data_IF_204794601804
#
_entry.id   IF_204794601804
#
_cell.length_a   1.000
_cell.length_b   1.000
_cell.length_c   1.000
_cell.angle_alpha   90.00
_cell.angle_beta   90.00
_cell.angle_gamma   90.00
#
_symmetry.space_group_name_H-M   'P 1'
#
loop_
_entity.id
_entity.type
_entity.pdbx_description
1 polymer ?
#
# COMPACT_ATOMS: atom_id res chain seq x y z
N UNK A 1 -30.99 46.71 6.56
CA UNK A 1 -29.16 46.56 6.65
C UNK A 1 -28.95 44.97 7.71
N UNK A 2 -29.53 44.65 8.82
CA UNK A 2 -28.95 43.44 9.83
C UNK A 2 -29.32 42.20 8.62
N UNK A 3 -30.63 42.44 8.77
CA UNK A 3 -31.38 41.35 7.91
C UNK A 3 -30.64 40.70 6.35
N UNK A 4 -30.07 41.65 6.02
CA UNK A 4 -29.48 42.02 4.59
C UNK A 4 -28.12 40.85 4.62
N UNK A 5 -27.51 41.37 5.39
CA UNK A 5 -26.39 41.63 6.01
C UNK A 5 -26.31 39.70 6.35
N UNK A 6 -27.11 39.81 7.04
CA UNK A 6 -27.49 38.04 7.62
C UNK A 6 -27.87 36.81 6.22
N UNK A 7 -28.68 36.94 5.54
CA UNK A 7 -28.75 36.30 4.04
C UNK A 7 -27.46 36.12 3.59
N UNK A 8 -26.94 37.52 3.51
CA UNK A 8 -25.38 37.37 2.46
C UNK A 8 -24.64 36.42 3.02
N UNK A 9 -24.50 36.75 4.29
CA UNK A 9 -23.38 36.17 5.61
C UNK A 9 -23.78 34.22 5.27
N UNK A 10 -25.47 34.34 5.26
CA UNK A 10 -25.48 32.87 5.05
C UNK A 10 -25.35 31.89 3.49
N UNK A 11 -25.62 33.14 2.62
CA UNK A 11 -25.62 32.22 1.53
C UNK A 11 -23.91 32.26 1.04
N UNK A 12 -22.97 33.11 1.32
CA UNK A 12 -21.39 32.87 1.61
C UNK A 12 -20.50 31.63 2.25
N UNK A 13 -21.36 31.21 3.53
CA UNK A 13 -21.22 30.05 4.25
C UNK A 13 -21.58 28.85 3.70
N UNK A 14 -22.77 29.20 3.20
CA UNK A 14 -23.68 27.72 2.47
C UNK A 14 -22.53 27.54 1.67
N UNK A 15 -22.20 28.69 0.02
CA UNK A 15 -20.99 28.20 -0.87
C UNK A 15 -19.91 27.61 -0.50
N UNK A 16 -19.16 28.43 0.61
CA UNK A 16 -18.05 27.76 0.96
C UNK A 16 -17.86 25.88 1.73
N UNK A 17 -19.46 26.52 2.21
CA UNK A 17 -19.30 24.40 2.61
C UNK A 17 -19.39 23.90 1.51
N UNK A 18 -19.97 24.23 0.37
CA UNK A 18 -20.72 23.32 -0.78
C UNK A 18 -18.99 23.10 -1.73
N UNK A 19 -19.01 24.39 -1.86
CA UNK A 19 -16.90 24.37 -2.22
C UNK A 19 -16.20 23.19 -1.64
N UNK A 20 -16.22 23.12 -0.60
CA UNK A 20 -15.00 22.22 0.20
C UNK A 20 -15.75 20.61 0.26
N UNK A 21 -16.83 20.57 0.17
CA UNK A 21 -17.91 18.96 0.42
C UNK A 21 -17.41 18.49 -1.37
N UNK A 22 -17.57 19.43 -3.19
CA UNK A 22 -17.27 18.87 -3.55
C UNK A 22 -15.66 18.71 -3.58
N UNK A 23 -14.59 19.88 -3.03
CA UNK A 23 -13.52 19.42 -2.88
C UNK A 23 -13.20 18.07 -2.45
N UNK A 24 -13.61 17.67 -0.84
CA UNK A 24 -13.39 16.36 -0.60
C UNK A 24 -13.61 15.59 -1.67
N UNK A 25 -14.99 15.70 -2.22
CA UNK A 25 -15.60 14.08 -2.85
C UNK A 25 -14.76 14.21 -3.78
N UNK A 26 -13.99 15.06 -4.79
CA UNK A 26 -13.16 15.02 -5.75
C UNK A 26 -11.76 14.58 -5.38
N UNK A 27 -10.97 14.35 -4.42
CA UNK A 27 -10.10 13.82 -3.47
C UNK A 27 -9.90 12.61 -3.32
N UNK A 28 -11.77 12.62 -2.64
CA UNK A 28 -11.89 10.85 -2.28
C UNK A 28 -12.36 9.71 -3.13
N UNK A 29 -12.49 9.96 -4.63
CA UNK A 29 -13.05 9.93 -6.01
C UNK A 29 -14.56 9.33 -5.35
N UNK A 30 -14.81 9.91 -4.66
CA UNK A 30 -16.22 9.07 -4.41
C UNK A 30 -17.51 9.09 -5.19
N UNK A 31 -17.31 9.63 -6.77
CA UNK A 31 -18.19 8.77 -7.62
C UNK A 31 -17.64 7.85 -9.07
N UNK A 32 -16.33 8.04 -8.75
CA UNK A 32 -15.55 6.76 -9.12
C UNK A 32 -16.09 4.79 -8.87
N UNK A 33 -16.23 4.30 -9.84
CA UNK A 33 -16.63 3.29 -10.01
C UNK A 33 -15.47 2.30 -11.14
N UNK A 34 -15.53 1.00 -11.36
CA UNK A 34 -14.51 0.79 -11.85
C UNK A 34 -15.03 -0.38 -12.74
N UNK A 35 -14.61 -1.00 -13.94
CA UNK A 35 -15.10 -1.53 -15.08
C UNK A 35 -14.26 -2.98 -14.37
N UNK A 36 -14.41 -3.69 -14.41
CA UNK A 36 -13.77 -5.42 -14.10
C UNK A 36 -12.55 -5.54 -14.83
N UNK A 37 -11.18 -5.79 -14.97
CA UNK A 37 -9.73 -6.30 -15.48
C UNK A 37 -8.91 -7.41 -14.71
N UNK A 38 -10.20 -8.68 -14.82
CA UNK A 38 -9.47 -10.35 -14.43
C UNK A 38 -8.63 -10.92 -14.97
N UNK A 39 -7.88 -11.39 -14.27
CA UNK A 39 -6.73 -12.57 -14.50
C UNK A 39 -7.17 -13.73 -14.39
N UNK A 40 -6.24 -14.61 -15.32
CA UNK A 40 -6.15 -16.25 -14.91
C UNK A 40 -6.11 -16.53 -13.90
N UNK A 41 -6.27 -17.60 -13.32
CA UNK A 41 -5.73 -18.58 -12.00
C UNK A 41 -5.93 -17.58 -10.66
N UNK A 42 -6.75 -16.50 -10.35
CA UNK A 42 -6.37 -16.29 -9.47
C UNK A 42 -6.93 -16.84 -7.75
N UNK A 43 -5.87 -17.06 -7.03
CA UNK A 43 -6.59 -17.51 -6.13
C UNK A 43 -5.98 -16.47 -4.21
N UNK A 44 -6.82 -16.86 -3.48
CA UNK A 44 -6.94 -16.17 -1.72
C UNK A 44 -5.68 -16.93 -1.55
N UNK A 45 -4.42 -16.71 -0.74
CA UNK A 45 -3.05 -16.45 -0.46
C UNK A 45 -3.60 -16.99 0.97
N UNK A 46 -3.62 -18.19 1.07
CA UNK A 46 -3.97 -19.10 2.49
C UNK A 46 -3.11 -18.75 3.78
N UNK A 47 -3.46 -17.89 4.75
CA UNK A 47 -3.09 -17.36 5.89
C UNK A 47 -3.19 -15.85 6.05
N UNK A 48 -3.74 -15.67 4.59
CA UNK A 48 -4.10 -13.84 4.63
C UNK A 48 -5.11 -13.66 5.26
N UNK A 49 -5.92 -13.11 6.02
CA UNK A 49 -7.34 -12.82 6.80
C UNK A 49 -7.44 -11.58 7.06
N UNK A 50 -6.87 -10.55 7.18
CA UNK A 50 -7.27 -9.38 8.20
C UNK A 50 -5.64 -8.54 7.36
N UNK A 51 -5.72 -7.85 6.75
CA UNK A 51 -4.88 -7.10 5.72
C UNK A 51 -3.66 -7.75 5.73
N UNK A 52 -2.60 -7.40 4.88
CA UNK A 52 -1.71 -7.60 3.12
C UNK A 52 -1.19 -6.26 2.73
N UNK A 53 -0.76 -5.58 3.87
CA UNK A 53 -0.77 -3.83 3.53
C UNK A 53 0.21 -3.48 2.40
N UNK A 54 0.96 -4.26 2.93
CA UNK A 54 2.68 -4.22 2.51
C UNK A 54 3.18 -5.39 1.38
N UNK A 55 3.24 -5.70 0.50
CA UNK A 55 4.07 -6.83 0.31
C UNK A 55 5.82 -6.50 -0.55
N UNK A 56 6.44 -7.33 0.03
CA UNK A 56 8.04 -6.98 -0.97
C UNK A 56 8.77 -8.28 -0.78
N UNK A 57 9.06 -8.77 -2.25
CA UNK A 57 9.61 -9.70 -2.96
C UNK A 57 11.70 -9.49 -3.04
N UNK A 58 11.88 -10.93 -2.20
CA UNK A 58 13.34 -10.79 -2.33
C UNK A 58 13.47 -11.82 -4.33
N UNK A 59 14.60 -11.25 -4.96
CA UNK A 59 14.88 -11.85 -6.13
C UNK A 59 14.79 -13.74 -5.90
N UNK A 60 15.24 -13.89 -4.22
CA UNK A 60 14.77 -15.66 -4.79
C UNK A 60 13.43 -15.77 -4.60
N UNK A 61 12.32 -15.22 -4.89
CA UNK A 61 10.43 -15.42 -4.47
C UNK A 61 10.28 -15.78 -3.37
N UNK A 62 10.82 -15.70 -2.34
CA UNK A 62 10.90 -14.93 -0.83
C UNK A 62 9.92 -13.96 -1.02
N UNK A 63 8.28 -13.70 -0.47
CA UNK A 63 7.44 -12.39 -0.25
C UNK A 63 7.52 -12.16 1.34
N UNK A 64 7.71 -11.22 1.62
CA UNK A 64 7.43 -10.88 2.76
C UNK A 64 5.88 -9.83 2.53
N UNK A 65 5.09 -10.49 3.66
CA UNK A 65 3.93 -9.02 3.91
C UNK A 65 3.60 -8.70 5.33
N UNK A 66 3.52 -7.50 5.35
CA UNK A 66 2.75 -6.62 6.74
C UNK A 66 1.45 -7.05 6.66
N UNK A 67 0.81 -7.57 7.81
CA UNK A 67 -0.49 -7.78 7.95
C UNK A 67 -0.96 -7.32 9.45
N UNK A 68 -2.31 -7.29 9.33
CA UNK A 68 -3.38 -6.42 10.51
C UNK A 68 -2.58 -5.16 11.26
N UNK A 69 -2.64 -4.65 9.84
CA UNK A 69 -2.47 -2.76 10.34
C UNK A 69 -3.78 -2.54 10.69
N UNK A 70 -3.26 -1.42 11.93
CA UNK A 70 -4.92 -0.53 12.67
C UNK A 70 -4.44 0.78 12.65
N UNK A 71 -5.47 1.71 12.00
CA UNK A 71 -5.64 2.97 12.10
C UNK A 71 -6.92 3.42 12.88
N UNK A 72 -6.94 4.48 13.75
CA UNK A 72 -8.53 4.92 13.94
C UNK A 72 -9.30 5.32 12.97
N UNK A 73 -10.79 4.69 13.09
CA UNK A 73 -11.66 5.10 12.21
C UNK A 73 -11.79 4.22 10.97
N UNK A 74 -10.95 3.37 10.71
CA UNK A 74 -10.97 2.40 9.75
C UNK A 74 -11.66 1.22 10.09
N UNK A 75 -12.04 -0.24 8.76
CA UNK A 75 -12.64 -1.00 9.09
C UNK A 75 -11.69 -2.37 9.45
N UNK A 76 -12.08 -3.21 10.20
CA UNK A 76 -11.35 -3.91 10.91
C UNK A 76 -11.92 -5.69 10.63
N UNK A 77 -11.29 -6.72 9.74
CA UNK A 77 -12.29 -7.92 9.97
C UNK A 77 -12.42 -8.80 11.13
N UNK A 78 -10.58 -8.34 11.53
CA UNK A 78 -10.20 -9.04 12.74
C UNK A 78 -9.41 -8.12 14.01
N UNK A 79 -10.44 -7.27 14.73
CA UNK A 79 -9.62 -6.46 15.66
C UNK A 79 -8.81 -6.18 16.57
N UNK A 80 -9.18 -8.09 17.24
CA UNK A 80 -8.33 -8.34 18.09
C UNK A 80 -6.41 -9.29 17.73
N UNK A 81 -6.53 -9.01 16.38
CA UNK A 81 -5.29 -10.07 16.27
C UNK A 81 -4.37 -9.11 15.80
N UNK A 82 -2.98 -8.59 16.11
CA UNK A 82 -2.13 -8.39 16.43
C UNK A 82 -1.74 -8.03 15.25
N UNK A 83 -0.73 -6.99 14.62
CA UNK A 83 0.17 -6.80 13.69
C UNK A 83 1.03 -8.02 13.56
N UNK A 84 1.87 -8.79 12.35
CA UNK A 84 2.30 -9.31 12.53
C UNK A 84 3.09 -9.12 10.89
N UNK A 85 4.12 -9.99 10.74
CA UNK A 85 4.91 -10.10 9.41
C UNK A 85 5.00 -11.89 9.46
N UNK A 86 3.82 -11.70 7.74
CA UNK A 86 4.13 -13.53 7.17
C UNK A 86 5.05 -13.59 6.19
N UNK A 87 5.21 -14.58 5.52
CA UNK A 87 6.25 -14.91 4.14
C UNK A 87 5.67 -16.14 3.69
N UNK A 88 5.69 -16.30 2.74
CA UNK A 88 5.62 -16.97 1.75
C UNK A 88 7.04 -17.62 0.16
N UNK A 89 6.84 -18.51 -0.10
CA UNK A 89 7.57 -19.21 -1.03
C UNK A 89 6.85 -19.47 -2.44
N UNK A 90 7.30 -18.01 -3.78
CA UNK A 90 6.57 -17.86 -4.57
C UNK A 90 7.10 -19.21 -5.61
N UNK A 91 7.92 -19.66 -5.65
CA UNK A 91 8.57 -20.58 -6.03
C UNK A 91 7.89 -22.65 -6.00
N UNK A 92 7.03 -22.33 -4.68
CA UNK A 92 6.10 -23.43 -4.00
C UNK A 92 5.14 -23.48 -4.91
N UNK A 93 4.07 -24.76 -5.06
CA UNK A 93 3.06 -24.27 -5.60
C UNK A 93 1.75 -23.89 -4.47
N UNK A 94 2.26 -24.49 -3.26
CA UNK A 94 1.47 -24.01 -2.11
C UNK A 94 1.28 -22.20 -1.87
N UNK A 95 0.21 -21.97 -2.45
CA UNK A 95 -0.10 -20.46 -1.83
C UNK A 95 -0.54 -20.13 -0.87
N UNK A 96 0.52 -20.13 0.34
CA UNK A 96 0.08 -20.00 1.86
C UNK A 96 1.80 -19.54 2.29
N UNK A 97 1.18 -18.35 2.93
CA UNK A 97 1.67 -17.84 3.72
C UNK A 97 1.93 -18.18 5.40
N UNK A 98 2.88 -17.95 5.82
CA UNK A 98 3.25 -18.34 7.31
C UNK A 98 3.76 -17.27 8.07
N UNK A 99 3.32 -17.36 8.82
CA UNK A 99 3.72 -15.81 9.97
C UNK A 99 5.07 -16.08 10.63
N UNK A 100 6.05 -14.87 10.85
CA UNK A 100 7.42 -15.38 11.26
C UNK A 100 7.41 -15.03 12.78
N UNK A 101 8.05 -15.76 13.37
CA UNK A 101 8.27 -15.36 14.68
C UNK A 101 9.58 -14.40 14.67
N UNK A 102 8.98 -12.94 15.73
CA UNK A 102 9.85 -12.00 16.08
C UNK A 102 10.62 -12.28 17.42
N UNK A 103 11.69 -12.08 17.02
CA UNK A 103 12.88 -12.12 18.37
C UNK A 103 12.38 -12.19 19.71
N UNK A 104 13.07 -12.58 21.14
CA UNK A 104 12.59 -12.13 22.07
C UNK A 104 12.93 -10.75 22.76
N UNK A 105 11.92 -10.18 23.57
CA UNK A 105 12.07 -8.86 24.01
C UNK A 105 11.43 -7.66 22.83
N UNK A 106 11.60 -8.13 21.68
CA UNK A 106 10.49 -7.01 20.85
C UNK A 106 8.96 -6.93 21.51
N UNK A 107 8.39 -5.89 21.29
CA UNK A 107 7.00 -5.73 21.87
C UNK A 107 6.22 -5.69 20.83
N UNK A 108 5.56 -7.09 20.75
CA UNK A 108 4.67 -7.61 19.78
C UNK A 108 3.44 -7.14 20.01
N UNK A 109 3.00 -6.58 21.21
CA UNK A 109 1.83 -6.43 22.17
C UNK A 109 1.55 -4.86 21.06
N UNK A 110 2.02 -4.15 20.99
CA UNK A 110 1.91 -2.76 20.14
C UNK A 110 2.67 -3.04 18.97
N UNK A 111 2.98 -3.92 18.49
CA UNK A 111 3.25 -3.69 16.74
C UNK A 111 2.11 -3.71 16.15
N UNK A 112 2.41 -2.87 15.14
CA UNK A 112 1.33 -2.37 14.17
C UNK A 112 2.07 -1.72 12.81
N UNK A 113 1.88 -3.37 11.84
CA UNK A 113 3.32 -3.17 10.52
C UNK A 113 2.51 -2.24 9.36
N UNK A 114 2.84 -1.60 8.89
CA UNK A 114 2.50 -0.97 7.81
C UNK A 114 3.41 -0.80 6.35
N UNK A 115 4.16 -0.13 5.91
CA UNK A 115 5.01 -0.33 4.59
C UNK A 115 6.00 -0.99 5.02
N UNK A 116 6.85 -1.77 4.09
CA UNK A 116 8.06 -2.77 4.52
C UNK A 116 9.20 -2.77 3.68
N UNK A 117 10.51 -3.35 3.21
CA UNK A 117 11.38 -3.13 2.74
C UNK A 117 12.59 -3.49 2.85
N UNK A 118 12.88 -4.39 1.87
CA UNK A 118 14.26 -5.55 1.95
C UNK A 118 15.46 -4.76 1.38
N UNK A 119 16.49 -5.26 2.47
CA UNK A 119 17.67 -4.74 1.59
C UNK A 119 18.64 -5.72 1.64
N UNK A 120 19.42 -6.68 0.91
CA UNK A 120 20.38 -7.73 0.82
C UNK A 120 21.81 -7.04 0.89
N UNK A 121 22.17 -7.29 2.27
CA UNK A 121 24.25 -6.67 2.04
C UNK A 121 24.84 -7.61 1.30
N UNK A 122 26.35 -6.51 0.98
CA UNK A 122 27.13 -7.74 0.58
C UNK A 122 27.44 -9.00 1.10
N UNK A 123 27.05 -9.39 1.66
CA UNK A 123 27.14 -10.96 2.27
C UNK A 123 26.07 -11.56 2.52
N UNK A 124 25.23 -11.42 1.42
CA UNK A 124 23.80 -11.86 1.62
C UNK A 124 22.79 -11.66 2.65
N UNK A 125 23.25 -10.93 3.74
CA UNK A 125 22.13 -11.22 5.00
C UNK A 125 21.38 -10.31 4.43
N UNK A 126 19.84 -10.65 4.83
CA UNK A 126 18.75 -10.04 4.38
C UNK A 126 18.07 -9.25 5.47
N UNK A 127 17.99 -7.87 5.33
CA UNK A 127 17.12 -6.99 6.37
C UNK A 127 15.70 -6.42 5.94
N UNK A 128 15.01 -6.42 6.61
CA UNK A 128 13.58 -5.97 6.45
C UNK A 128 13.61 -5.00 7.34
N UNK A 129 13.12 -3.92 6.67
CA UNK A 129 12.49 -2.69 7.30
C UNK A 129 11.41 -3.04 7.64
N UNK A 130 10.74 -2.05 8.35
CA UNK A 130 9.14 -2.18 8.71
C UNK A 130 9.03 -0.55 9.39
N UNK A 131 7.34 -0.13 8.65
CA UNK A 131 7.33 0.92 9.38
C UNK A 131 6.21 0.23 10.01
N UNK A 132 6.32 1.05 11.48
CA UNK A 132 5.74 0.52 12.62
C UNK A 132 5.21 1.93 13.12
N UNK A 133 3.79 1.52 14.04
CA UNK A 133 2.94 2.96 14.45
C UNK A 133 2.16 2.28 16.07
N UNK A 134 3.36 2.07 16.79
CA UNK A 134 2.78 1.71 17.84
C UNK A 134 2.48 2.41 19.04
N UNK A 135 0.83 2.81 19.69
CA UNK A 135 0.36 4.02 20.37
C UNK A 135 0.32 5.20 19.23
N UNK A 136 0.13 5.01 17.92
CA UNK A 136 -0.05 6.12 17.24
C UNK A 136 1.16 6.87 16.61
N UNK A 137 2.35 6.80 17.14
CA UNK A 137 3.67 7.24 16.92
C UNK A 137 4.43 6.41 15.82
N UNK A 138 4.99 7.06 14.78
CA UNK A 138 6.09 6.62 13.79
C UNK A 138 7.09 5.98 13.87
N UNK A 139 7.73 4.79 13.86
CA UNK A 139 8.96 4.16 13.74
C UNK A 139 9.36 3.55 12.83
N UNK A 140 10.45 2.91 12.13
CA UNK A 140 11.38 2.05 11.13
C UNK A 140 11.70 0.93 12.19
N UNK A 141 11.46 0.04 12.31
CA UNK A 141 11.87 -1.77 13.11
C UNK A 141 13.07 -2.01 12.16
N UNK A 142 13.89 -2.26 12.07
CA UNK A 142 14.61 -3.22 10.92
C UNK A 142 15.38 -4.10 12.07
N UNK A 143 14.98 -5.46 10.88
CA UNK A 143 14.89 -6.69 11.86
C UNK A 143 16.05 -7.25 10.70
N UNK A 144 16.66 -8.26 11.38
CA UNK A 144 17.55 -9.22 10.61
C UNK A 144 16.77 -10.97 10.06
N UNK A 145 16.50 -11.11 8.75
CA UNK A 145 15.67 -12.43 8.97
C UNK A 145 17.02 -13.59 8.90
N UNK A 146 16.35 -14.43 9.88
CA UNK A 146 17.32 -15.86 9.81
C UNK A 146 16.18 -17.38 9.26
N UNK A 147 16.40 -17.42 7.80
CA UNK A 147 15.87 -18.07 6.97
C UNK A 147 15.54 -19.60 7.68
N UNK A 148 17.04 -19.86 8.51
CA UNK A 148 16.26 -21.78 8.84
C UNK A 148 15.66 -21.50 9.91
N UNK A 149 15.39 -20.33 10.68
CA UNK A 149 14.31 -20.55 11.82
C UNK A 149 12.97 -20.09 11.54
N UNK A 150 13.05 -19.35 9.89
CA UNK A 150 11.75 -18.73 10.03
C UNK A 150 11.29 -17.42 11.21
N UNK A 151 12.59 -16.97 11.33
CA UNK A 151 12.44 -15.59 12.42
C UNK A 151 13.00 -14.42 12.04
N UNK A 152 12.89 -13.38 12.31
CA UNK A 152 13.00 -11.81 12.24
C UNK A 152 13.72 -11.49 14.00
N UNK A 153 14.78 -11.34 13.44
CA UNK A 153 15.92 -10.17 14.47
C UNK A 153 15.61 -9.09 14.57
N UNK A 154 15.26 -8.44 15.73
CA UNK A 154 15.47 -7.02 15.80
C UNK A 154 16.39 -6.59 16.21
N UNK A 155 16.94 -5.60 15.45
CA UNK A 155 18.08 -5.10 15.66
C UNK A 155 18.12 -3.57 16.19
N UNK A 156 17.37 -3.16 15.76
CA UNK A 156 17.07 -1.67 15.65
C UNK A 156 15.89 -1.18 15.56
N UNK A 157 15.30 -0.02 16.49
CA UNK A 157 14.27 1.17 15.89
C UNK A 157 14.58 2.19 15.35
N UNK A 158 14.58 2.23 13.83
CA UNK A 158 14.99 3.86 13.65
C UNK A 158 13.77 5.21 13.29
N UNK A 159 14.20 6.24 13.81
CA UNK A 159 13.80 7.64 13.84
C UNK A 159 14.44 8.39 12.28
N UNK A 160 14.50 7.97 11.40
CA UNK A 160 15.49 8.98 10.22
C UNK A 160 14.60 9.83 9.13
N UNK A 161 15.61 10.54 8.94
CA UNK A 161 15.07 11.00 7.21
C UNK A 161 15.97 10.86 6.40
N UNK A 162 15.37 10.08 5.27
CA UNK A 162 16.27 10.16 4.22
C UNK A 162 16.65 8.74 3.59
N UNK A 163 16.34 8.03 2.54
CA UNK A 163 16.80 7.38 1.62
C UNK A 163 16.69 7.40 0.25
N UNK A 164 16.84 6.77 -0.73
CA UNK A 164 17.81 6.41 -1.95
C UNK A 164 17.37 7.34 -3.06
N UNK A 165 18.40 6.85 -4.17
CA UNK A 165 19.02 7.65 -5.54
C UNK A 165 17.81 8.11 -6.24
N UNK A 166 16.58 8.03 -6.33
CA UNK A 166 15.38 8.54 -7.28
C UNK A 166 13.93 7.68 -6.34
N UNK A 167 13.51 8.85 -5.43
CA UNK A 167 11.94 8.71 -4.96
C UNK A 167 11.21 8.62 -5.53
N UNK A 168 9.92 7.78 -5.41
CA UNK A 168 8.67 7.61 -5.87
C UNK A 168 7.90 8.30 -4.61
N UNK A 169 7.06 9.00 -4.57
CA UNK A 169 5.97 8.89 -3.81
C UNK A 169 4.57 9.20 -4.11
N UNK A 170 3.84 8.23 -3.38
CA UNK A 170 2.46 8.57 -3.73
C UNK A 170 1.53 9.42 -3.16
N UNK A 171 1.21 10.20 -3.38
CA UNK A 171 0.27 11.38 -2.66
C UNK A 171 -1.16 10.73 -3.31
N UNK A 172 -1.48 10.22 -2.50
CA UNK A 172 -2.89 9.45 -2.18
C UNK A 172 -4.49 10.48 -2.25
N UNK A 173 -4.38 11.68 -2.36
CA UNK A 173 -5.40 12.35 -2.29
C UNK A 173 -5.32 13.48 -3.10
N UNK A 174 -3.91 13.51 -3.81
CA UNK A 174 -3.91 14.14 -5.13
C UNK A 174 -4.21 13.46 -6.32
N UNK A 175 -3.83 12.12 -6.36
CA UNK A 175 -4.28 10.73 -7.17
C UNK A 175 -2.79 11.32 -7.99
N UNK A 176 -1.56 11.29 -7.36
CA UNK A 176 -0.54 11.35 -7.97
C UNK A 176 0.82 10.57 -7.60
N UNK A 177 1.57 10.68 -8.73
CA UNK A 177 3.31 9.42 -8.16
C UNK A 177 4.12 10.92 -8.99
N UNK A 178 4.60 10.99 -7.79
CA UNK A 178 5.93 12.41 -7.86
C UNK A 178 6.86 11.51 -7.77
N UNK A 179 8.03 12.00 -9.04
CA UNK A 179 9.41 11.44 -9.51
C UNK A 179 10.57 12.39 -8.73
N UNK A 180 10.82 11.79 -8.19
CA UNK A 180 12.03 12.69 -7.40
C UNK A 180 13.21 12.42 -7.44
N UNK A 181 14.44 12.77 -8.60
CA UNK A 181 15.81 12.86 -8.27
C UNK A 181 16.16 13.24 -7.04
N UNK A 182 16.85 12.36 -6.35
CA UNK A 182 17.81 12.00 -4.90
C UNK A 182 19.60 12.87 -6.00
N UNK A 183 20.00 13.96 -4.99
CA UNK A 183 21.45 14.27 -5.44
C UNK A 183 22.18 13.62 -3.98
N UNK A 184 23.74 13.28 -4.57
CA UNK A 184 24.46 13.07 -3.06
C UNK A 184 24.50 13.64 -2.11
N UNK A 185 24.00 14.92 -2.10
CA UNK A 185 23.38 15.59 -0.59
C UNK A 185 22.35 15.02 0.13
N UNK A 186 21.62 14.01 -0.16
CA UNK A 186 20.37 13.51 0.09
C UNK A 186 19.16 15.06 -0.52
N UNK A 187 19.38 16.09 -0.75
CA UNK A 187 18.41 16.56 -1.43
C UNK A 187 17.84 16.11 -2.56
N UNK A 188 16.29 16.91 -2.72
CA UNK A 188 15.11 16.04 -3.77
C UNK A 188 15.12 17.47 -4.58
N UNK A 189 15.05 16.62 -5.45
CA UNK A 189 14.44 17.42 -6.57
C UNK A 189 13.18 17.01 -7.81
N UNK A 190 11.98 17.54 -7.72
CA UNK A 190 10.47 17.07 -8.67
C UNK A 190 11.04 16.68 -10.24
N UNK A 191 11.12 15.79 -10.53
CA UNK A 191 11.75 16.11 -11.91
C UNK A 191 9.96 15.38 -12.84
N UNK A 192 9.39 14.88 -12.44
CA UNK A 192 8.22 14.61 -12.66
C UNK A 192 6.72 14.04 -12.13
N UNK A 193 5.23 14.49 -12.72
CA UNK A 193 4.33 14.14 -11.66
C UNK A 193 3.66 13.34 -12.51
N UNK A 194 3.40 12.61 -11.88
CA UNK A 194 1.80 11.65 -13.27
C UNK A 194 1.15 11.95 -12.40
N UNK A 195 -0.32 12.74 -12.76
CA UNK A 195 -1.41 12.03 -12.52
C UNK A 195 -2.62 11.03 -13.30
N UNK A 196 -3.45 9.99 -12.57
CA UNK A 196 -3.78 8.82 -11.89
C UNK A 196 -5.76 9.68 -11.61
N UNK A 197 -6.45 8.38 -12.16
CA UNK A 197 -7.84 8.49 -11.60
C UNK A 197 -8.28 7.74 -10.98
N UNK A 198 -7.63 7.46 -9.27
CA UNK A 198 -7.22 6.49 -8.60
C UNK A 198 -6.77 6.93 -8.04
N UNK A 199 -7.13 7.35 -6.51
CA UNK A 199 -6.61 7.14 -4.68
C UNK A 199 -4.52 5.89 -5.16
N UNK A 200 -4.19 6.24 -4.99
CA UNK A 200 -2.76 5.36 -4.92
C UNK A 200 -2.01 5.31 -3.62
N UNK A 201 -1.84 3.95 -3.62
CA UNK A 201 -1.23 3.50 -2.38
C UNK A 201 0.29 3.04 -2.15
N UNK A 202 0.43 1.68 -2.37
CA UNK A 202 2.04 1.51 -2.31
C UNK A 202 2.30 1.08 -3.44
N UNK A 203 4.02 1.31 -3.95
CA UNK A 203 4.31 1.52 -5.11
C UNK A 203 5.67 0.06 -5.08
N UNK A 204 5.35 -0.48 -5.45
CA UNK A 204 5.96 -1.83 -5.99
C UNK A 204 7.11 -1.42 -7.17
N UNK A 205 8.50 -1.76 -7.39
CA UNK A 205 9.26 -2.05 -8.47
C UNK A 205 9.90 -3.35 -8.73
N UNK A 206 9.34 -3.26 -10.25
CA UNK A 206 9.74 -4.83 -10.78
C UNK A 206 11.36 -4.49 -10.62
N UNK A 207 12.52 -5.34 -10.24
CA UNK A 207 13.62 -5.09 -10.45
C UNK A 207 14.03 -5.25 -11.79
N UNK A 208 13.55 -5.84 -12.34
CA UNK A 208 14.25 -6.74 -13.99
C UNK A 208 13.99 -5.46 -15.01
N UNK A 209 12.97 -4.69 -14.83
CA UNK A 209 12.56 -3.73 -15.97
C UNK A 209 11.57 -2.33 -15.42
N UNK A 210 12.25 -2.18 -13.82
CA UNK A 210 12.07 -0.80 -13.52
C UNK A 210 10.64 -0.06 -13.69
N UNK A 211 9.69 -0.96 -14.41
CA UNK A 211 7.68 -0.32 -14.11
C UNK A 211 7.67 -0.47 -12.35
N UNK A 212 6.61 0.16 -12.36
CA UNK A 212 6.04 0.27 -11.51
C UNK A 212 4.65 -0.57 -10.93
N UNK A 213 4.47 -0.93 -10.26
CA UNK A 213 3.67 -1.71 -10.19
C UNK A 213 2.40 -1.19 -8.57
N UNK A 214 1.20 -0.58 -8.75
CA UNK A 214 0.72 0.28 -8.16
C UNK A 214 -0.64 0.10 -7.19
N UNK A 215 -0.56 -0.80 -5.96
CA UNK A 215 -1.90 -1.19 -5.81
C UNK A 215 -3.14 0.52 -5.47
N UNK A 216 -4.23 0.49 -5.67
CA UNK A 216 -5.03 1.89 -5.84
C UNK A 216 -6.81 1.48 -5.08
N UNK A 217 -7.21 2.63 -4.84
CA UNK A 217 -8.53 2.88 -4.08
C UNK A 217 -8.57 3.71 -5.08
N UNK A 218 -9.87 2.84 -6.11
CA UNK A 218 -10.61 3.54 -6.79
C UNK A 218 -11.35 4.59 -6.25
N UNK A 219 -11.87 4.46 -5.41
CA UNK A 219 -13.14 5.51 -4.60
C UNK A 219 -12.85 5.01 -3.09
N UNK A 220 -12.45 6.29 -2.66
CA UNK A 220 -11.32 6.76 -1.01
C UNK A 220 -12.71 6.89 -0.24
N UNK A 221 -13.95 7.09 -0.74
CA UNK A 221 -15.11 7.24 -0.14
C UNK A 221 -15.82 5.57 0.50
N UNK A 222 -15.66 4.65 -0.42
CA UNK A 222 -16.02 3.69 0.40
C UNK A 222 -14.70 2.43 1.20
N UNK A 223 -14.07 3.43 1.40
CA UNK A 223 -12.79 2.61 2.50
C UNK A 223 -13.33 3.59 3.66
N UNK A 224 -12.91 4.63 3.52
CA UNK A 224 -13.62 5.27 4.93
C UNK A 224 -14.94 5.35 5.38
N UNK A 225 -15.94 5.14 4.86
CA UNK A 225 -17.23 4.80 4.60
C UNK A 225 -17.55 3.44 4.81
N UNK A 226 -16.93 2.28 5.56
CA UNK A 226 -17.32 1.01 5.01
C UNK A 226 -18.73 0.37 4.60
N UNK A 227 -19.41 -0.07 3.77
CA UNK A 227 -20.62 -0.20 3.81
C UNK A 227 -20.59 -2.05 2.90
N UNK A 228 -20.94 -3.12 3.69
CA UNK A 228 -20.75 -4.52 2.98
C UNK A 228 -21.61 -4.72 1.92
N UNK A 229 -22.96 -3.86 1.75
CA UNK A 229 -23.58 -3.76 0.25
C UNK A 229 -22.58 -3.32 -0.60
N UNK A 230 -21.44 -2.23 -0.77
CA UNK A 230 -20.78 -1.42 -1.26
C UNK A 230 -19.68 -1.25 -1.27
N UNK A 231 -18.53 -2.75 -1.37
CA UNK A 231 -17.60 -2.61 -0.38
C UNK A 231 -16.69 -1.73 -1.52
N UNK A 232 -15.22 -1.36 -0.70
CA UNK A 232 -14.28 -0.68 -1.75
C UNK A 232 -14.11 -1.53 -2.82
N UNK A 233 -13.54 -0.56 -3.96
CA UNK A 233 -13.14 -1.60 -4.90
C UNK A 233 -11.72 -2.03 -4.82
N UNK A 234 -11.04 -3.14 -5.28
CA UNK A 234 -9.45 -2.95 -5.49
C UNK A 234 -8.96 -2.79 -7.28
N UNK A 235 -7.84 -2.27 -7.72
CA UNK A 235 -7.15 -1.84 -8.69
C UNK A 235 -6.03 -2.22 -8.31
N UNK A 236 -5.22 -2.41 -9.05
CA UNK A 236 -3.87 -2.74 -9.81
C UNK A 236 -3.38 -1.99 -11.18
N UNK A 237 -2.55 -1.09 -10.84
CA UNK A 237 -1.73 -0.59 -11.99
C UNK A 237 -0.35 -0.73 -12.79
N UNK A 238 -0.04 -0.85 -13.47
CA UNK A 238 1.41 -1.30 -14.06
C UNK A 238 2.12 -0.23 -15.33
N UNK A 239 2.74 0.92 -14.86
CA UNK A 239 3.24 1.83 -14.95
C UNK A 239 4.70 1.70 -15.47
N UNK A 240 5.10 1.97 -16.85
CA UNK A 240 6.17 1.57 -17.96
C UNK A 240 6.95 2.58 -18.16
N UNK A 241 8.11 2.89 -18.33
CA UNK A 241 8.99 4.09 -18.69
C UNK A 241 8.55 5.17 -17.95
N UNK A 242 8.56 5.17 -16.55
CA UNK A 242 7.70 6.97 -16.16
C UNK A 242 8.56 7.74 -16.19
N UNK A 243 9.89 7.99 -16.75
CA UNK A 243 10.61 8.80 -17.23
C UNK A 243 10.62 9.50 -18.10
N UNK A 244 10.03 8.92 -19.37
CA UNK A 244 9.17 9.10 -20.84
C UNK A 244 8.57 10.54 -21.05
N UNK A 245 8.52 10.87 -21.72
CA UNK A 245 7.20 12.09 -22.05
C UNK A 245 5.88 11.55 -21.71
N UNK A 246 5.34 10.33 -22.47
CA UNK A 246 4.25 10.03 -22.21
C UNK A 246 4.63 8.16 -21.47
N UNK A 247 4.80 7.69 -20.28
CA UNK A 247 4.60 6.69 -19.54
C UNK A 247 3.26 6.09 -20.04
N UNK A 248 3.26 4.67 -20.33
CA UNK A 248 2.02 3.46 -20.25
C UNK A 248 1.81 3.59 -19.02
N UNK A 249 0.66 3.86 -18.92
CA UNK A 249 -0.56 3.55 -17.46
C UNK A 249 -1.20 2.18 -17.95
N UNK A 250 -1.50 1.39 -17.47
CA UNK A 250 -2.20 -0.28 -17.81
C UNK A 250 -2.91 -0.59 -16.43
N UNK A 251 -4.53 -0.53 -16.39
CA UNK A 251 -5.05 -1.56 -15.50
C UNK A 251 -4.79 -3.01 -15.67
N UNK A 252 -3.74 -3.48 -14.74
CA UNK A 252 -4.15 -5.16 -15.08
C UNK A 252 -4.95 -5.63 -14.09
N UNK A 253 -5.34 -5.32 -13.18
CA UNK A 253 -6.15 -5.99 -11.89
C UNK A 253 -7.32 -5.06 -11.81
N UNK A 254 -8.65 -5.55 -12.14
CA UNK A 254 -9.92 -4.59 -11.72
C UNK A 254 -10.78 -5.58 -11.15
N UNK A 255 -11.56 -5.12 -9.62
CA UNK A 255 -12.98 -5.69 -9.19
C UNK A 255 -13.53 -4.43 -8.35
N UNK A 256 -14.81 -4.80 -8.42
CA UNK A 256 -15.30 -3.69 -7.61
C UNK A 256 -15.62 -4.09 -6.23
N UNK A 257 -14.67 -5.42 -5.53
CA UNK A 257 -14.93 -5.65 -4.24
C UNK A 257 -15.61 -6.76 -3.92
N UNK A 258 -16.46 -7.34 -4.75
CA UNK A 258 -17.02 -8.89 -4.77
C UNK A 258 -15.71 -10.20 -4.57
N UNK A 259 -14.94 -9.86 -4.89
CA UNK A 259 -13.52 -10.69 -4.52
C UNK A 259 -12.49 -10.05 -3.89
N UNK A 260 -12.01 -9.28 -3.89
CA UNK A 260 -10.86 -8.46 -3.48
C UNK A 260 -11.19 -6.98 -2.91
N UNK A 261 -11.50 -6.61 -1.59
CA UNK A 261 -11.49 -5.30 -1.06
C UNK A 261 -10.52 -4.70 -0.65
N UNK A 262 -10.46 -3.19 -1.42
CA UNK A 262 -9.40 -2.39 -0.72
C UNK A 262 -7.68 -2.46 -1.23
N UNK A 263 -7.69 -2.76 -2.46
CA UNK A 263 -6.38 -2.95 -2.95
C UNK A 263 -5.38 -2.12 -2.38
N UNK A 264 -3.99 -2.56 -1.81
CA UNK A 264 -3.07 -1.52 -1.23
C UNK A 264 -1.48 -1.23 -2.00
N UNK A 265 -1.71 -2.98 -2.90
CA UNK A 265 -0.06 -3.35 -3.19
C UNK A 265 -0.03 -3.79 -4.49
N UNK A 266 0.25 -4.09 -5.21
CA UNK A 266 0.55 -4.90 -6.36
C UNK A 266 1.93 -5.28 -6.78
N UNK A 267 2.54 -6.88 -6.47
CA UNK A 267 3.83 -6.77 -6.72
C UNK A 267 4.23 -7.69 -7.52
N UNK A 268 5.18 -8.17 -8.53
CA UNK A 268 5.48 -9.29 -9.21
C UNK A 268 6.40 -10.40 -9.11
N UNK A 269 6.58 -11.16 -9.40
CA UNK A 269 7.55 -12.33 -9.59
C UNK A 269 7.54 -13.75 -10.55
N UNK A 270 8.26 -13.97 -11.26
CA UNK A 270 7.80 -15.16 -12.13
C UNK A 270 6.91 -15.44 -12.83
N UNK A 271 6.18 -14.08 -13.34
CA UNK A 271 4.40 -14.53 -13.85
C UNK A 271 3.65 -14.39 -13.38
N UNK A 272 3.27 -14.52 -11.76
CA UNK A 272 2.88 -14.04 -10.78
C UNK A 272 2.49 -12.76 -10.48
N UNK A 273 1.16 -12.21 -10.10
CA UNK A 273 1.20 -10.86 -9.46
C UNK A 273 0.18 -11.38 -8.18
N UNK A 274 0.93 -10.76 -6.97
CA UNK A 274 0.10 -10.70 -5.40
C UNK A 274 -0.10 -9.06 -5.57
N UNK A 275 -1.45 -9.25 -4.76
CA UNK A 275 -2.15 -8.08 -4.37
C UNK A 275 -2.91 -8.02 -3.12
N UNK A 276 -2.15 -7.34 -2.08
CA UNK A 276 -2.24 -6.72 -1.21
C UNK A 276 -3.79 -6.12 -0.41
N UNK A 277 -4.27 -6.23 0.34
CA UNK A 277 -5.44 -5.12 0.80
C UNK A 277 -4.72 -5.00 2.31
N UNK A 278 -5.61 -3.39 2.87
CA UNK A 278 -5.73 -2.89 3.84
C UNK A 278 -6.12 -3.29 5.02
N UNK A 279 -7.36 -4.14 5.00
CA UNK A 279 -7.88 -4.83 5.90
C UNK A 279 -8.37 -6.47 5.41
N UNK A 280 -8.67 -6.97 3.96
CA UNK A 280 -8.99 -8.11 3.83
C UNK A 280 -8.04 -9.16 3.72
N UNK A 281 -8.28 -9.92 2.64
CA UNK A 281 -7.33 -11.46 2.08
C UNK A 281 -6.68 -10.32 1.21
N UNK A 282 -5.59 -11.48 0.98
CA UNK A 282 -4.54 -11.10 -0.45
C UNK A 282 -5.25 -12.03 -1.50
N UNK A 283 -4.34 -12.08 -3.10
CA UNK A 283 -4.89 -12.37 -4.17
C UNK A 283 -3.59 -12.93 -4.54
N UNK A 284 -3.73 -14.21 -5.23
CA UNK A 284 -2.13 -14.18 -6.19
C UNK A 284 -3.02 -14.70 -7.38
N UNK A 285 -2.42 -13.79 -8.51
CA UNK A 285 -3.39 -14.17 -10.22
C UNK A 285 -1.95 -14.57 -11.04
N UNK A 286 -2.09 -15.35 -12.36
CA UNK A 286 -1.45 -15.14 -13.08
C UNK A 286 -1.26 -14.29 -14.17
N UNK A 287 -0.27 -13.78 -14.55
CA UNK A 287 0.24 -12.46 -15.50
C UNK A 287 -0.22 -13.08 -16.78
#
# INVERSE_FOLDING_TARGET
MARLVAVTALGLALALLGERFVALRNRLNASREVEAVDLPNCHFIKGVEAGSEDIDILPNGLAFLSVGLKFPGLQYFAPEKPGGILMMDLNQESSRALELRVSRGFDLASFNPHGISTFIDKDDTVYLFVANHPEFKSTVEIFKFEEEENSLLHLKTVRHELLPRYIYVADSLAHEIHVMEKHANWSLTQVKVLHLDTIVDNLSIDPSTGDLWVGCHPNGQKLLIYDPGNPPASQVLRIQNILSETPTVSTVYANNGSVLQGSTVGSVYGGKLLIGTLYHRALQCQL
#
